data_IF_643883100450
#
_entry.id   IF_643883100450
#
_cell.length_a   1.000
_cell.length_b   1.000
_cell.length_c   1.000
_cell.angle_alpha   90.00
_cell.angle_beta   90.00
_cell.angle_gamma   90.00
#
_symmetry.space_group_name_H-M   'P 1'
#
loop_
_entity.id
_entity.type
_entity.pdbx_description
1 polymer ?
#
# COMPACT_ATOMS: atom_id res chain seq x y z
N UNK A 1 -10.91 -6.69 7.30
CA UNK A 1 -12.61 -6.64 7.11
C UNK A 1 -13.27 -5.17 7.46
N UNK A 2 -12.72 -4.34 8.00
CA UNK A 2 -13.05 -2.86 8.26
C UNK A 2 -13.41 -1.76 7.18
N UNK A 3 -12.53 -2.33 6.10
CA UNK A 3 -11.96 -1.35 5.17
C UNK A 3 -13.57 -1.99 4.41
N UNK A 4 -13.93 -3.22 4.02
CA UNK A 4 -14.89 -3.69 3.68
C UNK A 4 -16.24 -3.48 4.25
N UNK A 5 -16.63 -3.66 5.32
CA UNK A 5 -17.60 -2.65 6.54
C UNK A 5 -18.33 -1.80 5.61
N UNK A 6 -17.14 -0.99 5.88
CA UNK A 6 -17.18 0.78 5.49
C UNK A 6 -17.55 1.03 4.17
N UNK A 7 -17.13 -0.12 3.24
CA UNK A 7 -17.06 0.36 1.61
C UNK A 7 -18.96 -0.12 1.29
N UNK A 8 -19.12 -1.15 1.99
CA UNK A 8 -20.70 -2.10 1.92
C UNK A 8 -21.51 -0.71 2.37
N UNK A 9 -21.24 -0.13 3.64
CA UNK A 9 -22.57 0.91 4.00
C UNK A 9 -22.62 1.89 2.93
N UNK A 10 -21.23 2.56 2.80
CA UNK A 10 -21.43 3.38 1.55
C UNK A 10 -22.17 2.96 0.54
N UNK A 11 -22.06 2.02 -0.22
CA UNK A 11 -22.90 1.25 -1.01
C UNK A 11 -24.86 1.19 -0.83
N UNK A 12 -25.11 1.11 0.20
CA UNK A 12 -26.10 0.75 1.00
C UNK A 12 -26.48 1.92 0.79
N UNK A 13 -26.02 2.90 1.76
CA UNK A 13 -26.45 4.25 1.50
C UNK A 13 -26.42 5.29 0.31
N UNK A 14 -26.04 4.98 -0.53
CA UNK A 14 -26.24 5.51 -1.64
C UNK A 14 -27.06 5.07 -2.45
N UNK A 15 -27.40 4.06 -2.53
CA UNK A 15 -29.12 2.88 -3.00
C UNK A 15 -30.08 3.86 -2.19
N UNK A 16 -29.95 3.53 -1.11
CA UNK A 16 -31.12 3.91 -0.02
C UNK A 16 -31.72 5.30 0.45
N UNK A 17 -30.77 5.85 0.22
CA UNK A 17 -31.17 7.14 0.80
C UNK A 17 -31.03 8.35 -0.33
N UNK A 18 -30.29 8.40 -1.32
CA UNK A 18 -30.44 9.17 -2.31
C UNK A 18 -31.91 9.11 -3.11
N UNK A 19 -32.79 7.91 -2.76
CA UNK A 19 -33.91 7.95 -3.56
C UNK A 19 -34.94 8.77 -2.27
N UNK A 20 -34.52 9.38 -1.52
CA UNK A 20 -36.08 9.45 -0.02
C UNK A 20 -35.30 11.18 -0.65
N UNK A 21 -34.05 11.61 -0.05
CA UNK A 21 -33.86 13.17 -0.14
C UNK A 21 -32.80 13.16 -0.08
N UNK A 22 -32.18 13.87 -1.10
CA UNK A 22 -30.77 14.20 -1.69
C UNK A 22 -30.10 15.46 -0.76
N UNK A 23 -31.09 16.52 -0.26
CA UNK A 23 -30.22 17.17 0.90
C UNK A 23 -29.55 16.35 2.01
N UNK A 24 -30.53 15.67 2.67
CA UNK A 24 -30.00 15.05 3.80
C UNK A 24 -29.11 13.27 3.48
N UNK A 25 -29.64 12.88 1.99
CA UNK A 25 -28.15 12.20 1.75
C UNK A 25 -26.70 12.77 2.00
N UNK A 26 -26.67 13.84 1.25
CA UNK A 26 -25.43 14.92 1.14
C UNK A 26 -25.07 14.97 2.73
N UNK A 27 -25.94 15.93 3.76
CA UNK A 27 -25.15 15.47 4.96
C UNK A 27 -24.66 14.44 5.72
N UNK A 28 -25.24 13.46 5.91
CA UNK A 28 -25.54 11.96 6.23
C UNK A 28 -24.13 11.67 5.98
N UNK A 29 -23.90 11.60 4.36
CA UNK A 29 -22.39 11.16 3.73
C UNK A 29 -21.50 11.63 4.16
N UNK A 30 -21.68 13.27 4.35
CA UNK A 30 -20.11 13.87 4.73
C UNK A 30 -19.98 14.01 6.30
N UNK A 31 -21.01 13.78 7.27
CA UNK A 31 -20.69 13.28 8.73
C UNK A 31 -19.94 12.04 8.76
N UNK A 32 -20.77 10.79 7.68
CA UNK A 32 -20.19 9.22 7.94
C UNK A 32 -18.46 9.29 7.40
N UNK A 33 -18.04 10.20 6.38
CA UNK A 33 -16.84 10.40 5.71
C UNK A 33 -15.90 11.06 6.63
N UNK A 34 -16.34 12.13 7.42
CA UNK A 34 -15.56 12.96 8.34
C UNK A 34 -15.56 11.65 9.32
N UNK A 35 -15.85 10.75 9.93
CA UNK A 35 -15.50 9.86 10.89
C UNK A 35 -14.85 8.98 10.21
N UNK A 36 -14.53 8.60 9.20
CA UNK A 36 -13.80 7.34 8.07
C UNK A 36 -12.73 8.14 8.28
N UNK A 37 -12.58 9.51 8.07
CA UNK A 37 -11.08 9.91 7.85
C UNK A 37 -10.29 10.32 9.18
N UNK A 38 -10.83 10.80 10.52
CA UNK A 38 -10.73 10.55 11.30
C UNK A 38 -10.11 9.24 12.16
N UNK A 39 -10.67 8.07 11.84
CA UNK A 39 -10.86 7.00 12.21
C UNK A 39 -8.95 6.56 11.61
N UNK A 40 -8.77 6.63 10.34
CA UNK A 40 -7.82 6.70 9.38
C UNK A 40 -6.62 7.04 10.05
N UNK A 41 -6.74 8.31 10.54
CA UNK A 41 -5.41 9.59 11.43
C UNK A 41 -5.18 8.45 12.71
N UNK A 42 -5.98 8.30 13.18
CA UNK A 42 -6.10 7.44 14.58
C UNK A 42 -5.40 6.04 14.13
N UNK A 43 -6.03 5.35 13.29
CA UNK A 43 -5.69 3.80 13.44
C UNK A 43 -4.23 3.57 12.63
N UNK A 44 -3.94 4.78 11.65
CA UNK A 44 -2.71 4.31 10.51
C UNK A 44 -2.63 3.15 10.21
N UNK A 45 -3.95 2.77 9.14
CA UNK A 45 -3.83 1.61 8.87
C UNK A 45 -2.58 0.71 7.73
N UNK A 46 -2.14 2.06 7.09
CA UNK A 46 -0.75 1.26 5.97
C UNK A 46 0.64 1.34 7.17
N UNK A 47 1.51 0.60 7.05
CA UNK A 47 2.77 0.87 7.24
C UNK A 47 3.26 1.89 6.54
N UNK A 48 3.07 2.23 5.07
CA UNK A 48 3.85 3.74 4.56
C UNK A 48 2.98 4.57 4.93
N UNK A 49 3.24 5.81 5.21
CA UNK A 49 2.71 7.00 6.02
C UNK A 49 2.74 8.13 4.49
N UNK A 50 3.35 8.01 3.60
CA UNK A 50 2.94 8.48 2.37
C UNK A 50 1.79 7.96 1.90
N UNK A 51 1.89 6.94 1.85
CA UNK A 51 0.60 6.30 1.34
C UNK A 51 -0.57 6.63 1.93
N UNK A 52 -0.74 6.42 3.62
CA UNK A 52 -1.74 7.14 4.97
C UNK A 52 -2.18 8.81 4.32
N UNK A 53 -1.44 9.55 3.95
CA UNK A 53 -1.52 10.40 3.69
C UNK A 53 -2.47 11.02 2.09
N UNK A 54 -2.10 10.30 1.00
CA UNK A 54 -2.23 10.58 -0.32
C UNK A 54 -4.03 9.73 0.16
N UNK A 55 -4.34 8.60 0.68
CA UNK A 55 -5.13 7.95 1.20
C UNK A 55 -6.48 8.83 1.85
N UNK A 56 -6.02 10.03 3.08
CA UNK A 56 -6.80 10.80 3.51
C UNK A 56 -6.69 12.00 2.57
N UNK A 57 -6.20 12.76 2.15
CA UNK A 57 -6.31 13.43 0.85
C UNK A 57 -6.97 13.49 -0.10
N UNK A 58 -7.51 12.18 -0.57
CA UNK A 58 -8.21 11.15 -1.62
C UNK A 58 -9.82 11.35 -0.60
N UNK A 59 -9.63 11.15 0.49
CA UNK A 59 -11.21 11.62 1.38
C UNK A 59 -11.11 12.29 1.65
N UNK A 60 -10.49 13.61 1.67
CA UNK A 60 -10.78 14.89 1.80
C UNK A 60 -11.50 15.45 0.55
N UNK A 61 -10.92 15.18 -0.28
CA UNK A 61 -11.71 15.63 -1.75
C UNK A 61 -12.84 15.07 -1.87
N UNK A 62 -13.49 13.91 -1.80
CA UNK A 62 -14.30 13.11 -1.65
C UNK A 62 -15.55 13.98 -0.35
N UNK A 63 -14.92 14.51 0.53
CA UNK A 63 -15.91 15.24 1.91
C UNK A 63 -16.09 16.53 1.27
N UNK A 64 -14.88 17.23 0.67
CA UNK A 64 -15.10 18.65 -0.09
C UNK A 64 -16.19 18.52 -0.80
N UNK A 65 -16.56 17.57 -2.07
CA UNK A 65 -17.16 17.27 -2.95
C UNK A 65 -18.55 16.87 -2.07
N UNK A 66 -18.67 16.18 -1.53
CA UNK A 66 -19.95 15.43 -0.46
C UNK A 66 -20.48 17.36 0.18
N UNK A 67 -19.66 17.70 0.39
CA UNK A 67 -20.48 19.34 1.17
C UNK A 67 -20.84 20.17 0.15
N UNK A 68 -20.53 20.22 -0.73
CA UNK A 68 -20.34 21.13 -2.14
C UNK A 68 -21.81 20.57 -2.32
N UNK A 69 -21.83 19.23 -2.57
CA UNK A 69 -23.11 18.49 -3.24
C UNK A 69 -24.43 19.00 -2.50
N UNK A 70 -24.36 19.32 -1.17
CA UNK A 70 -25.40 19.10 -0.24
C UNK A 70 -25.38 21.08 -0.37
N UNK A 71 -24.69 21.65 -0.28
CA UNK A 71 -25.02 23.47 -0.57
C UNK A 71 -25.38 23.45 -2.01
N UNK A 72 -24.96 22.97 -3.09
CA UNK A 72 -25.80 22.81 -4.49
C UNK A 72 -27.63 22.56 -4.48
N UNK A 73 -27.85 21.53 -3.70
CA UNK A 73 -29.35 21.36 -3.23
C UNK A 73 -29.89 22.66 -2.77
N UNK A 74 -29.24 23.25 -2.03
CA UNK A 74 -29.92 24.56 -0.71
C UNK A 74 -29.56 25.70 -1.43
N UNK A 75 -28.68 26.21 -2.14
CA UNK A 75 -28.76 27.37 -3.12
C UNK A 75 -28.87 27.47 -4.06
N UNK A 76 -30.09 28.43 -4.80
CA UNK A 76 -30.34 28.19 -6.35
C UNK A 76 -29.33 29.20 -7.04
N UNK A 77 -28.08 28.77 -7.31
CA UNK A 77 -26.77 29.45 -7.38
C UNK A 77 -26.71 28.72 -9.05
N UNK A 78 -26.36 29.40 -9.97
CA UNK A 78 -26.14 28.91 -11.20
C UNK A 78 -25.03 28.19 -11.30
N UNK A 79 -24.83 27.46 -12.36
CA UNK A 79 -23.77 26.12 -12.68
C UNK A 79 -22.47 26.43 -12.33
N UNK A 80 -22.52 27.76 -12.74
CA UNK A 80 -21.07 28.68 -12.81
C UNK A 80 -20.61 28.41 -11.59
N UNK A 81 -21.04 29.08 -10.53
CA UNK A 81 -20.47 29.41 -9.67
C UNK A 81 -20.29 28.48 -8.70
N UNK A 82 -20.74 27.13 -8.50
CA UNK A 82 -20.69 25.43 -8.65
C UNK A 82 -19.41 25.11 -9.30
N UNK A 83 -19.13 25.46 -10.21
CA UNK A 83 -17.78 24.54 -11.10
C UNK A 83 -16.61 25.64 -10.58
N UNK A 84 -16.78 26.90 -10.10
CA UNK A 84 -15.94 28.01 -10.02
C UNK A 84 -15.36 26.71 -8.70
N UNK A 85 -16.31 26.56 -7.19
CA UNK A 85 -15.98 26.61 -5.84
C UNK A 85 -15.79 25.22 -6.58
N UNK A 86 -16.03 23.98 -7.03
CA UNK A 86 -15.42 23.10 -7.10
C UNK A 86 -13.64 23.06 -7.80
N UNK A 87 -13.14 24.07 -8.80
CA UNK A 87 -11.96 24.21 -9.06
C UNK A 87 -10.99 25.03 -7.92
N UNK A 88 -11.74 25.64 -7.10
CA UNK A 88 -11.08 26.38 -5.75
C UNK A 88 -10.64 25.17 -5.13
N UNK A 89 -11.66 24.17 -4.31
CA UNK A 89 -11.58 23.58 -3.49
C UNK A 89 -10.05 22.48 -4.01
N UNK A 90 -10.07 21.82 -5.89
CA UNK A 90 -9.12 20.91 -5.65
C UNK A 90 -7.84 21.37 -6.18
N UNK A 91 -7.98 22.80 -6.12
CA UNK A 91 -7.14 23.81 -6.24
C UNK A 91 -6.22 23.59 -4.95
N UNK A 92 -6.72 24.33 -3.78
CA UNK A 92 -6.62 24.39 -2.64
C UNK A 92 -5.91 23.02 -1.85
N UNK A 93 -6.81 21.69 -2.07
CA UNK A 93 -6.62 20.14 -1.88
C UNK A 93 -5.16 19.80 -2.55
N UNK A 94 -4.73 20.18 -3.78
CA UNK A 94 -3.55 19.73 -4.20
C UNK A 94 -2.79 20.21 -3.95
N UNK A 95 -2.88 21.81 -3.90
CA UNK A 95 -1.48 22.61 -2.94
C UNK A 95 -1.03 21.94 -1.78
N UNK A 96 -1.67 21.94 -0.96
CA UNK A 96 -1.89 21.68 0.40
C UNK A 96 -1.44 20.00 0.65
N UNK A 97 -1.85 19.55 -0.41
CA UNK A 97 -1.15 18.14 -0.04
C UNK A 97 0.51 17.90 -0.85
N UNK A 98 0.20 18.54 -2.18
CA UNK A 98 1.75 18.79 -2.19
C UNK A 98 2.40 19.25 -1.41
N UNK A 99 2.42 21.30 -0.68
CA UNK A 99 3.16 21.29 -0.06
C UNK A 99 3.19 20.54 1.65
N UNK A 100 2.64 19.80 1.89
CA UNK A 100 2.66 18.79 3.45
C UNK A 100 3.61 17.71 2.99
N UNK A 101 3.24 17.11 2.01
CA UNK A 101 4.36 15.61 1.35
C UNK A 101 5.53 16.30 1.73
N UNK A 102 5.76 17.31 0.55
CA UNK A 102 7.23 18.10 0.25
C UNK A 102 8.01 18.38 1.82
N UNK A 103 7.32 18.71 2.92
CA UNK A 103 7.53 18.97 3.90
C UNK A 103 7.77 18.03 5.23
N UNK A 104 7.29 17.00 4.85
CA UNK A 104 6.50 15.90 5.82
C UNK A 104 7.56 14.88 5.44
N UNK A 105 7.30 14.27 4.40
CA UNK A 105 7.64 13.08 3.72
C UNK A 105 9.06 13.26 2.45
N UNK A 106 10.16 13.95 2.88
CA UNK A 106 10.98 14.06 1.75
C UNK A 106 11.49 12.78 1.04
N UNK A 107 11.67 12.65 -0.30
CA UNK A 107 12.05 11.79 -1.08
C UNK A 107 12.89 10.29 -0.62
N UNK A 108 12.46 9.76 0.85
CA UNK A 108 13.20 8.49 0.90
C UNK A 108 12.62 7.35 0.11
N UNK A 109 13.35 7.28 -1.02
CA UNK A 109 13.93 6.25 -1.93
C UNK A 109 14.32 5.76 -0.76
N UNK A 110 14.31 4.59 0.10
CA UNK A 110 14.81 3.63 1.26
C UNK A 110 14.80 2.39 0.17
N UNK A 111 15.93 2.75 -0.92
CA UNK A 111 16.52 1.77 -1.31
C UNK A 111 17.02 0.89 -0.32
N UNK A 112 16.53 -0.28 -0.02
CA UNK A 112 17.10 -1.40 1.20
C UNK A 112 18.13 -1.64 0.40
N UNK A 113 19.46 -1.30 1.11
CA UNK A 113 20.92 -1.93 0.80
C UNK A 113 20.61 -3.22 0.41
N UNK A 114 20.57 -3.73 -0.48
CA UNK A 114 20.75 -5.00 -1.06
C UNK A 114 21.21 -5.82 0.03
N UNK A 115 21.00 -7.52 0.65
CA UNK A 115 21.82 -7.73 1.39
C UNK A 115 22.68 -8.35 0.67
N UNK A 116 23.60 -7.58 1.13
CA UNK A 116 24.82 -8.24 0.67
C UNK A 116 25.39 -9.73 0.88
N UNK A 117 24.76 -10.49 -0.45
CA UNK A 117 25.00 -11.47 -0.85
C UNK A 117 25.89 -12.50 -0.85
N UNK A 118 27.23 -11.40 -0.70
CA UNK A 118 28.45 -11.91 -0.48
C UNK A 118 28.73 -12.47 1.00
N UNK A 119 27.92 -12.48 2.32
CA UNK A 119 28.31 -13.24 3.14
C UNK A 119 27.41 -14.33 3.37
N UNK A 120 26.35 -14.96 2.55
CA UNK A 120 25.40 -15.75 2.04
C UNK A 120 26.30 -16.41 1.33
N UNK A 121 27.22 -16.05 0.53
CA UNK A 121 28.02 -16.62 -0.17
C UNK A 121 29.11 -17.48 0.42
N UNK A 122 29.96 -16.77 1.37
CA UNK A 122 30.74 -16.88 2.23
C UNK A 122 30.49 -18.10 2.92
N UNK A 123 28.87 -18.04 3.38
CA UNK A 123 28.65 -19.60 4.56
C UNK A 123 28.44 -20.21 3.30
N UNK A 124 27.41 -20.50 2.58
CA UNK A 124 27.65 -21.78 1.69
C UNK A 124 28.86 -21.94 1.22
N UNK A 125 30.10 -21.62 0.41
CA UNK A 125 31.13 -22.48 0.25
C UNK A 125 32.14 -22.16 1.40
N UNK A 126 32.21 -21.88 2.83
CA UNK A 126 32.56 -22.15 4.20
C UNK A 126 32.24 -23.09 4.51
N UNK A 127 31.37 -23.92 4.00
CA UNK A 127 30.60 -25.46 4.38
C UNK A 127 31.20 -26.52 3.75
N UNK A 128 31.80 -26.24 2.26
CA UNK A 128 32.41 -26.86 1.01
C UNK A 128 33.60 -27.26 1.68
N UNK A 129 33.92 -26.26 2.28
CA UNK A 129 35.72 -26.87 2.47
C UNK A 129 36.45 -27.66 3.95
N UNK A 130 35.03 -27.42 4.79
CA UNK A 130 35.01 -28.39 6.19
C UNK A 130 34.69 -29.56 6.25
N UNK A 131 34.04 -30.00 5.13
CA UNK A 131 33.11 -31.03 4.77
C UNK A 131 34.39 -32.36 4.62
N UNK A 132 35.80 -31.85 3.87
CA UNK A 132 36.79 -32.70 3.03
C UNK A 132 37.63 -32.99 4.33
N UNK A 133 37.74 -32.28 5.45
CA UNK A 133 38.99 -32.40 6.28
C UNK A 133 38.17 -33.43 7.69
N UNK A 134 37.02 -33.73 7.60
CA UNK A 134 35.92 -34.28 8.30
C UNK A 134 36.06 -35.99 7.66
N UNK A 135 36.02 -36.24 6.13
CA UNK A 135 35.90 -37.34 5.69
C UNK A 135 37.24 -37.48 5.38
N UNK A 136 38.16 -37.31 5.64
CA UNK A 136 39.92 -37.65 5.31
C UNK A 136 40.26 -37.90 7.16
N UNK A 137 39.24 -38.35 7.74
CA UNK A 137 39.46 -38.73 9.31
C UNK A 137 39.26 -40.10 9.67
N UNK A 138 38.36 -40.56 8.92
CA UNK A 138 36.74 -41.35 9.40
C UNK A 138 37.22 -42.33 8.00
N UNK A 139 38.35 -42.63 7.29
CA UNK A 139 38.47 -43.36 5.84
C UNK A 139 39.47 -44.82 6.91
N UNK A 140 39.31 -45.95 7.36
CA UNK A 140 40.08 -46.84 7.08
C UNK A 140 40.98 -47.29 5.88
N UNK A 141 42.09 -47.23 5.86
CA UNK A 141 42.80 -47.97 4.31
C UNK A 141 41.72 -49.48 3.90
N UNK A 142 40.91 -49.76 3.14
CA UNK A 142 40.50 -51.10 2.67
C UNK A 142 40.42 -50.65 1.05
N UNK A 143 41.17 -52.08 0.57
CA UNK A 143 41.93 -52.10 -1.01
C UNK A 143 40.42 -51.86 -2.07
N UNK A 144 41.47 -51.44 -3.26
CA UNK A 144 40.57 -51.80 -4.44
C UNK A 144 39.54 -52.12 -4.90
N UNK A 145 38.89 -51.65 -5.87
CA UNK A 145 37.85 -52.24 -7.11
C UNK A 145 36.97 -51.57 -6.44
N UNK A 146 35.89 -50.76 -6.89
CA UNK A 146 34.88 -50.48 -8.40
C UNK A 146 35.35 -49.24 -9.10
N UNK A 147 35.30 -49.31 -10.08
CA UNK A 147 34.76 -48.33 -10.97
C UNK A 147 33.32 -48.41 -11.43
N UNK A 148 32.41 -47.34 -11.89
CA UNK A 148 31.15 -47.60 -12.39
C UNK A 148 29.91 -46.17 -11.97
N UNK A 149 30.40 -45.07 -12.99
CA UNK A 149 29.46 -44.30 -13.12
C UNK A 149 28.09 -43.69 -12.62
N UNK A 150 28.23 -42.42 -12.31
CA UNK A 150 27.27 -41.80 -12.59
C UNK A 150 27.56 -39.95 -13.22
N UNK A 151 27.33 -40.02 -14.33
CA UNK A 151 27.07 -39.90 -15.59
C UNK A 151 26.55 -38.19 -14.94
N UNK A 152 27.37 -36.94 -15.37
CA UNK A 152 26.69 -35.65 -14.84
C UNK A 152 26.01 -34.58 -15.97
N UNK A 153 24.81 -35.46 -16.43
CA UNK A 153 24.00 -35.09 -17.74
C UNK A 153 22.84 -34.61 -17.45
N UNK A 154 22.41 -34.76 -16.30
CA UNK A 154 20.52 -34.78 -15.80
C UNK A 154 20.82 -33.00 -14.85
N UNK A 155 21.83 -32.45 -14.31
CA UNK A 155 21.11 -31.47 -14.27
C UNK A 155 21.14 -30.36 -14.64
N UNK A 156 20.39 -30.29 -16.31
CA UNK A 156 20.20 -28.99 -16.74
C UNK A 156 18.85 -29.24 -17.13
N UNK A 157 18.08 -29.22 -16.65
CA UNK A 157 16.38 -28.92 -15.60
C UNK A 157 15.75 -28.29 -15.33
N UNK A 158 15.71 -27.14 -14.36
CA UNK A 158 15.22 -26.58 -13.27
C UNK A 158 15.51 -25.01 -13.85
N UNK A 159 16.06 -24.18 -14.62
CA UNK A 159 15.55 -23.02 -14.54
C UNK A 159 14.83 -22.69 -16.60
#
# INVERSE_FOLDING_TARGET
>A
MVKTVVQIILIVMNKTVKRAESTVHGALFSIIMAVCIGFIFRCKPYNYPRFCWWQALSLIGVLWLSVLSAISSSVEGGYSIYFLLVCIGWVLIGVIGIYVQRKKYPSLLYRRKGLDTTHLFRFAFTFGKHSKNALSKIAPRRGSEELSCIDFSDVKQAY
#
